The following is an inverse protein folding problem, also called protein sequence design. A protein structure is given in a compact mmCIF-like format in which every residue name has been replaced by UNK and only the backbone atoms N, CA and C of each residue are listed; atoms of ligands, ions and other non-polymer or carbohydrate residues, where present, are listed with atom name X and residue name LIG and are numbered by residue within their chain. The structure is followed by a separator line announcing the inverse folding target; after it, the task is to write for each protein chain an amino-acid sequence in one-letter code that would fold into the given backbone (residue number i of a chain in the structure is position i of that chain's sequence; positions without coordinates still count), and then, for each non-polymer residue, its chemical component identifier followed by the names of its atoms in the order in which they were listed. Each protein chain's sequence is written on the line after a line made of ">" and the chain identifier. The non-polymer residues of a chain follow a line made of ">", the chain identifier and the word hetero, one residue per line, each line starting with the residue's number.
data_IF_946158800368
#
_entry.id   IF_946158800368
#
_cell.length_a   1.000
_cell.length_b   1.000
_cell.length_c   1.000
_cell.angle_alpha   90.00
_cell.angle_beta   90.00
_cell.angle_gamma   90.00
#
_symmetry.space_group_name_H-M   'P 1'
#
loop_
_entity.id
_entity.type
_entity.pdbx_description
1 polymer ?
#
# COMPACT_ATOMS: atom_id res chain seq x y z
N UNK A 1 -23.21 7.78 -9.84
CA UNK A 1 -23.43 8.66 -8.54
C UNK A 1 -22.32 8.79 -7.49
N UNK A 2 -21.46 8.00 -8.24
CA UNK A 2 -19.82 8.18 -7.81
C UNK A 2 -19.21 9.39 -8.13
N UNK A 3 -19.74 9.82 -8.89
CA UNK A 3 -19.41 11.33 -9.36
C UNK A 3 -19.97 12.59 -8.82
N UNK A 4 -21.67 12.05 -8.06
CA UNK A 4 -22.06 13.26 -7.38
C UNK A 4 -21.69 13.57 -5.78
N UNK A 5 -21.48 12.11 -5.68
CA UNK A 5 -20.41 11.95 -3.93
C UNK A 5 -19.16 11.97 -4.28
N UNK A 6 -18.01 12.17 -4.81
CA UNK A 6 -17.19 13.28 -5.07
C UNK A 6 -17.06 14.52 -4.89
N UNK A 7 -18.44 15.35 -5.63
CA UNK A 7 -18.76 16.19 -5.57
C UNK A 7 -19.25 17.18 -4.26
N UNK A 8 -20.09 16.26 -4.00
CA UNK A 8 -20.68 16.74 -2.80
C UNK A 8 -19.50 16.52 -1.46
N UNK A 9 -18.58 15.32 -1.42
CA UNK A 9 -17.60 15.32 -0.14
C UNK A 9 -16.38 16.50 -0.36
N UNK A 10 -16.50 17.48 -2.00
CA UNK A 10 -15.69 18.64 -2.03
C UNK A 10 -16.16 19.90 -1.58
N UNK A 11 -17.69 20.07 -1.32
CA UNK A 11 -18.18 21.45 -0.95
C UNK A 11 -17.94 21.03 0.81
N UNK A 12 -17.45 21.62 1.53
CA UNK A 12 -17.36 21.83 2.75
C UNK A 12 -18.46 22.26 4.06
N UNK A 13 -19.57 22.67 3.19
CA UNK A 13 -20.89 23.16 3.62
C UNK A 13 -21.32 22.19 4.46
N UNK A 14 -21.59 21.14 4.90
CA UNK A 14 -21.81 20.12 5.72
C UNK A 14 -21.23 19.05 6.68
N UNK A 15 -20.51 19.46 7.84
CA UNK A 15 -19.58 18.98 8.36
C UNK A 15 -20.45 17.70 8.78
N UNK A 16 -21.53 17.39 9.08
CA UNK A 16 -22.17 16.27 9.92
C UNK A 16 -22.01 14.94 8.60
N UNK A 17 -22.91 15.29 7.87
CA UNK A 17 -22.55 14.69 6.71
C UNK A 17 -22.09 14.00 5.89
N UNK A 18 -21.10 14.95 5.89
CA UNK A 18 -19.74 14.43 5.18
C UNK A 18 -18.56 13.56 5.56
N UNK A 19 -18.83 12.88 6.90
CA UNK A 19 -17.89 11.95 7.18
C UNK A 19 -18.59 10.69 6.94
N UNK A 20 -19.87 10.40 6.44
CA UNK A 20 -20.18 9.01 6.34
C UNK A 20 -20.11 9.16 4.73
N UNK A 21 -20.51 10.15 3.68
CA UNK A 21 -20.35 10.22 2.71
C UNK A 21 -18.80 9.71 2.11
N UNK A 22 -17.90 10.31 3.01
CA UNK A 22 -16.21 9.89 2.84
C UNK A 22 -16.23 8.83 2.89
N UNK A 23 -16.92 8.24 4.38
CA UNK A 23 -16.81 6.66 4.53
C UNK A 23 -17.41 5.46 3.90
N UNK A 24 -18.72 6.23 3.08
CA UNK A 24 -19.39 5.28 1.89
C UNK A 24 -18.38 5.29 0.64
N UNK A 25 -18.05 6.23 0.41
CA UNK A 25 -16.79 6.45 -0.59
C UNK A 25 -15.87 5.41 -0.60
N UNK A 26 -15.09 5.30 0.44
CA UNK A 26 -13.92 4.50 0.79
C UNK A 26 -14.52 3.07 1.06
N UNK A 27 -15.58 2.94 1.24
CA UNK A 27 -16.14 1.07 1.07
C UNK A 27 -16.39 0.88 -0.64
N UNK A 28 -16.89 1.97 -0.89
CA UNK A 28 -16.94 1.97 -2.61
C UNK A 28 -15.66 1.22 -3.30
N UNK A 29 -14.60 2.22 -2.16
CA UNK A 29 -13.56 1.73 -3.46
C UNK A 29 -13.18 0.81 -3.14
N UNK A 30 -12.50 0.55 -1.83
CA UNK A 30 -12.29 -1.01 -0.76
C UNK A 30 -12.84 -1.88 -1.68
N UNK A 31 -14.44 -1.88 -1.57
CA UNK A 31 -15.31 -3.48 -2.49
C UNK A 31 -14.85 -3.30 -4.22
N UNK A 32 -14.25 -2.34 -4.71
CA UNK A 32 -13.97 -2.17 -6.02
C UNK A 32 -15.31 -1.46 -6.83
N UNK A 33 -16.59 -0.91 -6.66
CA UNK A 33 -17.85 -1.04 -7.07
C UNK A 33 -17.76 0.55 -7.37
N UNK A 34 -16.59 0.61 -8.46
CA UNK A 34 -16.49 2.20 -9.12
C UNK A 34 -16.74 2.02 -10.00
N UNK A 35 -17.64 2.74 -10.79
CA UNK A 35 -17.59 2.81 -12.48
C UNK A 35 -16.29 3.11 -13.43
N UNK A 36 -16.26 2.39 -14.09
CA UNK A 36 -14.88 2.52 -15.20
C UNK A 36 -14.00 3.93 -14.81
N UNK A 37 -15.06 4.89 -15.36
CA UNK A 37 -14.46 6.46 -15.38
C UNK A 37 -14.07 6.78 -14.42
N UNK A 38 -15.23 6.64 -13.05
CA UNK A 38 -14.37 6.90 -11.66
C UNK A 38 -13.28 6.32 -11.34
N UNK A 39 -13.01 4.69 -11.50
CA UNK A 39 -11.62 3.92 -11.68
C UNK A 39 -10.85 4.40 -12.13
N UNK A 40 -10.91 5.08 -13.38
CA UNK A 40 -9.56 5.62 -14.03
C UNK A 40 -9.13 7.08 -13.62
N UNK A 41 -10.34 8.11 -13.02
CA UNK A 41 -10.09 9.03 -12.58
C UNK A 41 -9.12 8.75 -11.08
N UNK A 42 -9.36 8.09 -10.29
CA UNK A 42 -8.96 7.73 -8.84
C UNK A 42 -7.94 7.25 -8.71
N UNK A 43 -7.44 5.88 -10.04
CA UNK A 43 -6.75 5.55 -10.18
C UNK A 43 -5.20 5.99 -11.32
N UNK A 44 -5.89 7.07 -10.93
CA UNK A 44 -4.78 7.95 -11.84
C UNK A 44 -3.51 8.52 -10.84
N UNK A 45 -2.40 8.62 -11.35
CA UNK A 45 -0.77 8.77 -10.94
C UNK A 45 0.39 9.30 -11.39
N UNK A 46 0.77 10.33 -10.34
CA UNK A 46 1.84 11.20 -10.69
C UNK A 46 2.99 10.70 -11.16
N UNK A 47 3.89 10.27 -11.71
CA UNK A 47 5.19 9.57 -11.86
C UNK A 47 6.35 10.89 -11.54
N UNK A 48 6.97 10.91 -10.30
CA UNK A 48 8.21 11.71 -9.41
C UNK A 48 9.40 10.43 -10.54
N UNK A 49 10.51 11.17 -10.88
CA UNK A 49 11.54 10.59 -11.10
C UNK A 49 12.50 11.06 -9.78
N UNK A 50 12.93 10.31 -9.20
CA UNK A 50 13.71 10.60 -8.00
C UNK A 50 15.12 10.09 -8.42
N UNK A 51 16.66 11.05 -8.11
CA UNK A 51 17.72 10.14 -8.52
C UNK A 51 18.20 9.40 -7.00
N UNK A 52 19.25 8.27 -7.26
CA UNK A 52 19.77 7.45 -6.52
C UNK A 52 20.74 7.88 -6.23
N UNK A 53 21.09 7.11 -5.13
CA UNK A 53 23.00 8.10 -4.35
C UNK A 53 23.26 7.25 -4.77
N UNK A 54 23.10 5.89 -5.34
CA UNK A 54 24.10 4.82 -6.27
C UNK A 54 24.27 5.57 -8.21
N UNK A 55 23.60 6.84 -8.31
CA UNK A 55 23.38 6.75 -9.74
C UNK A 55 22.20 6.25 -10.41
N UNK A 56 21.47 6.71 -11.59
CA UNK A 56 20.35 6.73 -12.24
C UNK A 56 18.95 7.01 -11.40
N UNK A 57 17.89 6.65 -12.17
CA UNK A 57 16.65 6.89 -11.44
C UNK A 57 15.59 6.42 -10.78
N UNK A 58 14.75 6.61 -9.97
CA UNK A 58 13.84 5.72 -9.06
C UNK A 58 12.33 6.44 -9.47
N UNK A 59 11.76 5.86 -10.18
CA UNK A 59 10.38 6.28 -10.77
C UNK A 59 9.59 5.94 -9.03
N UNK A 60 9.20 7.10 -8.67
CA UNK A 60 8.17 7.03 -7.84
C UNK A 60 6.98 7.33 -8.54
N UNK A 61 5.55 6.43 -7.94
CA UNK A 61 4.39 6.47 -8.34
C UNK A 61 3.57 6.89 -6.87
N UNK A 62 3.05 8.14 -7.51
CA UNK A 62 2.09 8.78 -6.58
C UNK A 62 0.49 8.84 -6.78
N UNK A 63 0.39 8.24 -6.07
CA UNK A 63 -1.41 7.64 -6.61
C UNK A 63 -2.17 8.76 -5.50
N UNK A 64 -3.38 8.64 -6.04
CA UNK A 64 -4.36 9.49 -5.44
C UNK A 64 -4.60 9.55 -3.51
N UNK A 65 -5.04 10.91 -2.88
CA UNK A 65 -5.40 10.47 -1.55
C UNK A 65 -6.11 9.32 -0.92
N UNK A 66 -7.08 9.48 -1.42
CA UNK A 66 -8.48 8.09 -1.28
C UNK A 66 -7.78 6.87 -1.20
N UNK A 67 -7.24 6.51 -2.23
CA UNK A 67 -6.89 5.36 -3.45
C UNK A 67 -5.47 5.00 -2.32
N UNK A 68 -4.88 5.55 -1.61
CA UNK A 68 -3.56 5.65 -0.78
C UNK A 68 -4.49 5.23 0.55
N UNK A 69 -5.52 6.07 1.06
CA UNK A 69 -6.04 5.71 2.44
C UNK A 69 -7.00 4.49 2.23
N UNK A 70 -7.69 3.86 1.34
CA UNK A 70 -8.53 2.92 1.61
C UNK A 70 -7.16 1.61 1.41
N UNK A 71 -6.08 1.55 0.19
CA UNK A 71 -5.15 0.26 0.42
C UNK A 71 -4.31 0.62 1.73
N UNK A 72 -4.33 1.27 2.49
CA UNK A 72 -3.15 1.49 3.51
C UNK A 72 -4.41 0.49 4.55
N UNK A 73 -5.42 1.07 4.88
CA UNK A 73 -7.02 0.60 5.51
C UNK A 73 -6.58 -0.73 5.83
N UNK A 74 -6.59 -1.33 4.28
CA UNK A 74 -6.89 -2.96 4.01
C UNK A 74 -5.86 -3.51 4.15
N UNK A 75 -4.44 -2.82 4.04
CA UNK A 75 -3.23 -3.18 4.65
C UNK A 75 -3.02 -3.83 6.14
N UNK A 76 -3.45 -2.66 7.13
CA UNK A 76 -3.73 -2.80 8.62
C UNK A 76 -4.67 -3.64 8.91
N UNK A 77 -5.84 -3.87 8.09
CA UNK A 77 -7.05 -4.87 8.48
C UNK A 77 -6.99 -6.11 8.40
N UNK A 78 -5.96 -6.39 7.10
CA UNK A 78 -5.34 -8.03 6.46
C UNK A 78 -3.87 -8.26 7.14
N UNK A 79 -3.55 -7.54 7.92
CA UNK A 79 -2.00 -7.32 8.49
C UNK A 79 -1.43 -8.73 8.66
N UNK A 80 -2.19 -9.49 9.78
CA UNK A 80 -2.50 -10.48 10.20
C UNK A 80 -2.32 -12.07 9.61
N UNK A 81 -3.52 -12.01 8.50
CA UNK A 81 -3.57 -12.95 7.54
C UNK A 81 -2.49 -12.77 6.75
N UNK A 82 -2.34 -11.53 5.90
CA UNK A 82 -0.91 -11.45 5.08
C UNK A 82 0.12 -12.12 5.90
N UNK A 83 0.45 -12.12 7.27
CA UNK A 83 1.78 -12.58 7.93
C UNK A 83 2.08 -13.69 8.08
N UNK A 84 0.81 -14.12 8.25
CA UNK A 84 0.78 -15.81 8.41
C UNK A 84 1.17 -16.50 6.83
N UNK A 85 0.92 -15.81 6.16
CA UNK A 85 0.30 -16.41 4.48
C UNK A 85 1.67 -16.28 3.99
N UNK A 86 2.50 -15.05 4.21
CA UNK A 86 4.01 -15.27 3.39
C UNK A 86 4.98 -15.50 3.82
N UNK A 87 4.53 -15.76 5.17
CA UNK A 87 5.91 -16.75 6.09
C UNK A 87 5.94 -17.90 5.64
N UNK A 88 8.19 -18.30 5.52
CA UNK A 88 8.60 -17.31 6.05
C UNK A 88 9.56 -16.28 5.21
N UNK A 89 8.53 -16.13 3.79
CA UNK A 89 9.30 -15.00 3.16
C UNK A 89 8.96 -13.70 3.48
N UNK A 90 9.15 -13.07 4.76
CA UNK A 90 8.70 -11.83 4.73
C UNK A 90 10.29 -11.22 5.42
N UNK A 91 11.10 -11.16 4.25
CA UNK A 91 12.24 -9.87 4.99
C UNK A 91 12.26 -8.24 4.79
N UNK A 92 10.56 -7.90 4.64
CA UNK A 92 10.96 -6.56 5.13
C UNK A 92 9.81 -5.86 5.93
N UNK A 93 8.70 -6.60 6.66
CA UNK A 93 7.57 -6.26 7.08
C UNK A 93 7.25 -6.00 8.26
N UNK A 94 8.63 -7.14 9.47
CA UNK A 94 8.40 -6.94 10.49
C UNK A 94 10.32 -7.46 11.27
N UNK A 95 10.44 -6.72 11.85
CA UNK A 95 12.35 -7.28 11.99
C UNK A 95 13.27 -6.71 11.20
N UNK A 96 12.74 -6.29 9.55
CA UNK A 96 13.72 -6.04 8.56
C UNK A 96 14.71 -6.65 8.57
N UNK A 97 15.67 -6.28 7.75
CA UNK A 97 17.03 -7.10 6.89
C UNK A 97 17.44 -7.79 8.18
N UNK A 98 17.35 -7.00 9.23
CA UNK A 98 18.37 -7.72 10.70
C UNK A 98 17.94 -9.18 10.95
N UNK A 99 16.70 -9.56 10.76
CA UNK A 99 16.27 -10.88 11.12
C UNK A 99 16.87 -11.55 9.59
N UNK A 100 16.78 -11.50 8.92
CA UNK A 100 17.68 -12.07 7.16
C UNK A 100 19.51 -12.46 7.70
N UNK A 101 20.18 -11.17 8.11
CA UNK A 101 21.61 -11.67 8.65
C UNK A 101 21.50 -12.34 10.03
N UNK A 102 20.99 -12.68 11.11
CA UNK A 102 20.64 -13.23 11.57
C UNK A 102 20.05 -14.85 11.02
N UNK A 103 19.45 -15.02 10.57
CA UNK A 103 18.70 -16.46 9.92
C UNK A 103 19.89 -16.90 9.33
N UNK A 104 20.52 -16.24 7.80
CA UNK A 104 21.29 -16.44 7.72
C UNK A 104 22.97 -17.07 8.00
N UNK A 105 22.93 -15.83 9.22
CA UNK A 105 24.72 -16.47 10.05
C UNK A 105 24.09 -17.93 10.86
N UNK A 106 23.00 -17.67 11.53
CA UNK A 106 22.81 -19.06 11.71
C UNK A 106 22.30 -20.50 10.88
N UNK A 107 21.86 -19.94 10.11
CA UNK A 107 21.97 -21.01 8.54
C UNK A 107 23.62 -21.44 8.68
N UNK A 108 24.29 -20.83 8.42
CA UNK A 108 25.85 -20.94 7.99
C UNK A 108 26.77 -21.35 9.15
N UNK A 109 26.30 -21.49 10.40
CA UNK A 109 26.92 -21.82 11.66
C UNK A 109 26.57 -23.13 11.19
N UNK A 110 25.28 -23.32 11.48
CA UNK A 110 24.99 -25.44 11.09
C UNK A 110 24.95 -25.91 9.93
N UNK A 111 25.55 -25.11 9.00
CA UNK A 111 25.68 -26.01 7.61
C UNK A 111 26.87 -24.66 7.27
N UNK A 112 27.97 -25.21 7.70
CA UNK A 112 29.16 -24.49 7.09
C UNK A 112 30.23 -24.54 5.67
N UNK A 113 29.43 -25.57 5.01
CA UNK A 113 29.78 -26.39 4.06
C UNK A 113 28.49 -25.57 2.63
N UNK A 114 28.02 -25.01 3.30
CA UNK A 114 26.68 -24.21 2.41
C UNK A 114 26.90 -23.35 1.63
N UNK A 115 28.27 -23.03 1.52
CA UNK A 115 28.86 -21.63 0.78
C UNK A 115 29.34 -22.16 -0.33
N UNK A 116 29.09 -21.09 -1.47
CA UNK A 116 29.24 -20.93 -3.14
C UNK A 116 30.85 -20.13 -3.02
N UNK A 117 31.32 -21.01 -3.15
CA UNK A 117 32.90 -20.11 -3.27
C UNK A 117 33.10 -19.37 -4.79
#
# INVERSE_FOLDING_TARGET
>A
MVSKLLRDCLILEDTANNFDLLSDLCTHIAQSRLSTPTAYLLGASCFLALEKSSGGIRPIVVDELLYRLVTRSLGFQFQATLEDHFSPLRVAMRGGYETIIHGLRATLDLYPDWVVL
#
